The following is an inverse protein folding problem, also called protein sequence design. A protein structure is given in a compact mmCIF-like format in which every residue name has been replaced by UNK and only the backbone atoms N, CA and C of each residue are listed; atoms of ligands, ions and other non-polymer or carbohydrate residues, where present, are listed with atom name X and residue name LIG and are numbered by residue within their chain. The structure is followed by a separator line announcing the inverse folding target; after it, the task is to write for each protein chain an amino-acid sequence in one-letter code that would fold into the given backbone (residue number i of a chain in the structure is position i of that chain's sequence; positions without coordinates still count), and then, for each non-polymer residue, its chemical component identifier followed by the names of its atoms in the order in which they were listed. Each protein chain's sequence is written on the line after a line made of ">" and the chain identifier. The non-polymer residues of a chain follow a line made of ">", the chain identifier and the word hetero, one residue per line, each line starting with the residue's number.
data_IF_081980961533
#
_entry.id   IF_081980961533
#
_cell.length_a   1.000
_cell.length_b   1.000
_cell.length_c   1.000
_cell.angle_alpha   90.00
_cell.angle_beta   90.00
_cell.angle_gamma   90.00
#
_symmetry.space_group_name_H-M   'P 1'
#
loop_
_entity.id
_entity.type
_entity.pdbx_description
1 polymer ?
#
# COMPACT_ATOMS: atom_id res chain seq x y z
N UNK A 1 -8.59 -3.67 -17.73
CA UNK A 1 -8.83 -2.14 -17.33
C UNK A 1 -9.05 -2.34 -15.35
N UNK A 2 -8.77 -0.67 -14.95
CA UNK A 2 -9.05 -0.86 -13.70
C UNK A 2 -10.55 -0.07 -13.92
N UNK A 3 -11.36 -1.29 -13.10
CA UNK A 3 -13.21 -0.95 -13.53
C UNK A 3 -13.01 -0.26 -11.52
N UNK A 4 -13.22 0.81 -11.73
CA UNK A 4 -13.23 1.40 -10.50
C UNK A 4 -14.57 0.76 -9.49
N UNK A 5 -14.44 0.73 -8.26
CA UNK A 5 -14.87 0.39 -7.07
C UNK A 5 -15.38 -1.42 -7.57
N UNK A 6 -14.49 -2.34 -7.57
CA UNK A 6 -14.34 -3.53 -8.36
C UNK A 6 -13.04 -3.74 -7.09
N UNK A 7 -13.52 -3.92 -5.68
CA UNK A 7 -12.63 -4.25 -4.68
C UNK A 7 -12.85 -5.87 -4.31
N UNK A 8 -11.78 -6.36 -4.16
CA UNK A 8 -11.32 -8.18 -3.73
C UNK A 8 -10.76 -8.27 -2.22
N UNK A 9 -11.68 -9.48 -1.18
CA UNK A 9 -11.25 -9.61 -0.22
C UNK A 9 -9.69 -10.45 -0.04
N UNK A 10 -8.91 -9.77 0.50
CA UNK A 10 -7.04 -10.85 0.88
C UNK A 10 -7.47 -10.63 2.29
N UNK A 11 -7.27 -12.27 2.46
CA UNK A 11 -7.34 -12.49 3.73
C UNK A 11 -5.58 -12.69 4.34
N UNK A 12 -4.69 -12.39 3.57
CA UNK A 12 -3.42 -12.70 3.79
C UNK A 12 -2.99 -11.29 4.19
N UNK A 13 -3.81 -10.32 3.81
CA UNK A 13 -2.99 -9.03 4.47
C UNK A 13 -3.00 -8.76 5.75
N UNK A 14 -2.85 -9.56 6.42
CA UNK A 14 -2.63 -9.43 8.24
C UNK A 14 -3.88 -10.19 8.90
N UNK A 15 -4.06 -9.64 9.68
CA UNK A 15 -4.48 -10.92 11.09
C UNK A 15 -5.98 -10.50 10.49
N UNK A 16 -6.20 -9.08 10.03
CA UNK A 16 -8.15 -8.94 9.60
C UNK A 16 -8.10 -9.05 8.66
N UNK A 17 -7.54 -9.56 7.79
CA UNK A 17 -7.49 -9.12 6.09
C UNK A 17 -7.86 -7.94 5.85
N UNK A 18 -8.05 -7.67 4.58
CA UNK A 18 -8.17 -6.19 3.76
C UNK A 18 -9.00 -6.15 2.28
N UNK A 19 -9.56 -5.24 2.16
CA UNK A 19 -10.34 -5.16 0.77
C UNK A 19 -9.11 -3.95 0.24
N UNK A 20 -8.98 -4.86 -1.43
CA UNK A 20 -7.90 -3.83 -2.22
C UNK A 20 -8.87 -3.76 -3.82
N UNK A 21 -8.01 -2.82 -4.32
CA UNK A 21 -8.68 -2.71 -5.56
C UNK A 21 -8.15 -4.53 -6.32
N UNK A 22 -9.53 -4.80 -7.48
CA UNK A 22 -9.18 -5.70 -7.65
C UNK A 22 -7.79 -6.15 -8.65
N UNK A 23 -7.68 -5.06 -9.21
CA UNK A 23 -6.29 -4.79 -10.20
C UNK A 23 -5.00 -5.12 -9.34
N UNK A 24 -5.39 -4.47 -8.44
CA UNK A 24 -3.94 -4.60 -7.85
C UNK A 24 -3.90 -6.03 -7.11
N UNK A 25 -4.32 -7.22 -7.15
CA UNK A 25 -4.40 -8.08 -6.28
C UNK A 25 -3.00 -9.32 -6.69
N UNK A 26 -2.78 -8.76 -8.58
CA UNK A 26 -1.81 -9.92 -8.30
C UNK A 26 -0.60 -8.83 -8.25
N UNK A 27 0.04 -8.09 -7.96
CA UNK A 27 1.18 -6.97 -7.60
C UNK A 27 0.85 -7.12 -6.53
N UNK A 28 -0.02 -7.17 -5.56
CA UNK A 28 0.40 -7.20 -3.66
C UNK A 28 0.62 -9.12 -3.71
N UNK A 29 0.10 -9.94 -4.12
CA UNK A 29 0.93 -11.10 -4.51
C UNK A 29 2.11 -11.41 -4.53
N UNK A 30 2.74 -10.85 -5.39
CA UNK A 30 3.91 -11.14 -5.96
C UNK A 30 4.99 -10.28 -4.91
N UNK A 31 4.70 -8.96 -4.66
CA UNK A 31 5.02 -8.23 -3.61
C UNK A 31 5.40 -9.12 -1.89
N UNK A 32 4.25 -9.71 -2.28
CA UNK A 32 4.29 -10.74 -0.62
C UNK A 32 5.08 -12.30 -0.96
N UNK A 33 5.56 -12.57 -1.73
CA UNK A 33 5.94 -13.53 -2.06
C UNK A 33 7.17 -13.98 -2.30
N UNK A 34 7.73 -12.29 -2.49
CA UNK A 34 9.14 -11.97 -2.11
C UNK A 34 9.15 -11.39 -0.32
N UNK A 35 8.74 -11.32 0.14
CA UNK A 35 8.76 -11.27 1.75
C UNK A 35 8.35 -9.78 2.13
N UNK A 36 7.71 -9.12 1.00
CA UNK A 36 7.29 -7.55 1.52
C UNK A 36 6.23 -7.49 1.88
N UNK A 37 5.59 -6.91 2.97
CA UNK A 37 4.55 -6.64 4.05
C UNK A 37 3.87 -5.36 2.98
N UNK A 38 2.68 -5.87 2.56
CA UNK A 38 1.88 -4.15 2.06
C UNK A 38 1.40 -3.77 3.08
N UNK A 39 1.33 -2.58 3.70
CA UNK A 39 0.51 -1.82 4.60
C UNK A 39 -0.82 -1.07 3.66
N UNK A 40 -1.03 -0.53 2.59
CA UNK A 40 -1.70 -0.46 1.52
C UNK A 40 -0.98 0.20 0.03
N UNK A 41 -2.30 0.00 -0.74
CA UNK A 41 -2.95 0.07 -2.11
C UNK A 41 -3.78 0.81 -2.91
N UNK A 42 -3.09 1.41 -4.20
CA UNK A 42 -4.45 1.86 -4.61
C UNK A 42 -4.03 1.79 -5.97
N UNK A 43 -5.08 1.71 -7.17
CA UNK A 43 -4.58 1.71 -8.34
C UNK A 43 -4.52 3.27 -9.17
N UNK A 44 -5.12 3.82 -8.46
CA UNK A 44 -5.18 5.54 -8.92
C UNK A 44 -6.18 5.62 -9.84
N UNK A 45 -6.91 4.60 -10.11
CA UNK A 45 -8.18 4.66 -10.81
C UNK A 45 -8.19 5.64 -12.22
N UNK A 46 -7.10 5.84 -13.20
CA UNK A 46 -6.30 6.49 -13.68
C UNK A 46 -6.61 8.05 -13.30
N UNK A 47 -6.75 8.26 -12.71
CA UNK A 47 -6.88 9.98 -12.25
C UNK A 47 -5.71 10.15 -10.87
N UNK A 48 -5.14 9.26 -10.70
CA UNK A 48 -3.83 9.03 -9.26
C UNK A 48 -2.80 8.19 -9.91
N UNK A 49 -1.10 8.21 -9.75
CA UNK A 49 0.03 7.69 -9.58
C UNK A 49 -0.93 6.25 -8.87
N UNK A 50 -0.75 5.27 -9.40
CA UNK A 50 -0.53 3.94 -8.72
C UNK A 50 0.50 4.21 -7.72
N UNK A 51 -0.21 3.54 -6.34
CA UNK A 51 0.48 3.70 -5.06
C UNK A 51 0.75 1.99 -4.25
N UNK A 52 1.58 1.42 -3.89
CA UNK A 52 1.62 0.53 -2.86
C UNK A 52 2.81 1.20 -2.00
N UNK A 53 1.73 1.13 -0.52
CA UNK A 53 2.83 1.47 1.07
C UNK A 53 2.94 0.15 1.35
N UNK A 54 4.46 -0.09 1.62
CA UNK A 54 5.18 -0.92 1.97
C UNK A 54 5.70 -0.66 3.57
N UNK A 55 6.03 -1.98 4.19
CA UNK A 55 6.67 -1.63 5.25
C UNK A 55 7.70 -1.92 5.53
N UNK A 56 9.14 -1.49 5.54
CA UNK A 56 10.38 -1.61 5.74
C UNK A 56 11.21 -2.49 6.48
N UNK A 57 10.26 -2.61 7.44
CA UNK A 57 10.69 -3.85 8.03
C UNK A 57 11.51 -4.99 7.59
N UNK A 58 12.67 -4.99 7.42
CA UNK A 58 13.39 -6.36 7.50
C UNK A 58 13.19 -7.49 8.14
N UNK A 59 12.25 -8.04 7.88
CA UNK A 59 11.33 -9.45 8.22
C UNK A 59 12.47 -10.42 8.90
N UNK A 60 13.71 -9.96 8.72
CA UNK A 60 15.07 -11.21 9.47
C UNK A 60 16.37 -10.45 9.94
N UNK A 61 15.64 -9.02 10.58
CA UNK A 61 16.62 -8.13 11.47
C UNK A 61 15.96 -8.45 12.69
N UNK A 62 16.77 -8.67 14.13
CA UNK A 62 16.47 -8.62 15.31
C UNK A 62 15.40 -7.70 15.99
N UNK A 63 14.76 -7.81 16.71
CA UNK A 63 13.40 -7.21 17.40
C UNK A 63 14.14 -5.78 17.60
N UNK A 64 14.78 -5.61 18.22
CA UNK A 64 15.63 -4.36 18.68
C UNK A 64 16.35 -3.44 17.79
N UNK A 65 16.20 -3.89 16.30
CA UNK A 65 16.96 -3.32 15.29
C UNK A 65 15.54 -3.18 14.41
N UNK A 66 14.66 -3.61 14.39
CA UNK A 66 13.06 -3.53 14.12
C UNK A 66 12.67 -2.12 13.87
N UNK A 67 12.71 -1.77 15.90
CA UNK A 67 12.03 -0.72 16.37
C UNK A 67 13.19 1.02 15.84
N UNK A 68 14.25 0.19 15.06
CA UNK A 68 15.29 1.15 14.32
C UNK A 68 14.95 2.02 12.95
N UNK A 69 14.27 0.70 12.64
CA UNK A 69 14.35 1.04 10.87
C UNK A 69 12.78 0.41 10.29
N UNK A 70 11.73 0.88 11.24
CA UNK A 70 10.24 0.88 10.50
C UNK A 70 10.26 1.96 9.88
N UNK A 71 10.48 1.75 8.82
CA UNK A 71 10.19 2.90 7.93
C UNK A 71 8.90 2.58 6.99
N UNK A 72 7.96 3.74 6.42
CA UNK A 72 7.04 3.08 5.86
C UNK A 72 6.82 3.98 4.35
N UNK A 73 7.42 3.27 3.05
CA UNK A 73 7.70 3.96 2.39
C UNK A 73 6.45 3.53 0.75
N UNK A 74 6.28 4.45 -0.13
CA UNK A 74 5.59 4.14 -1.40
C UNK A 74 7.06 3.32 -2.33
N UNK A 75 6.38 1.81 -2.69
CA UNK A 75 7.43 0.86 -2.96
C UNK A 75 7.68 1.52 -4.59
N UNK A 76 7.13 2.32 -5.38
CA UNK A 76 7.78 2.67 -6.84
C UNK A 76 8.74 3.77 -6.46
N UNK A 77 8.54 4.61 -6.04
CA UNK A 77 9.23 5.87 -5.77
C UNK A 77 10.29 6.45 -4.48
N UNK A 78 9.96 5.54 -3.45
CA UNK A 78 10.93 5.00 -2.46
C UNK A 78 10.53 6.46 -1.57
N UNK A 79 9.46 7.07 -2.16
CA UNK A 79 9.40 8.49 -1.27
C UNK A 79 8.50 7.37 0.50
N UNK A 80 8.85 8.41 1.70
CA UNK A 80 8.88 8.29 3.20
C UNK A 80 7.55 8.26 3.37
N UNK A 81 6.44 7.88 3.96
CA UNK A 81 5.00 7.70 4.28
C UNK A 81 5.22 8.24 5.62
N UNK A 82 5.13 9.66 6.49
CA UNK A 82 5.28 9.85 7.66
C UNK A 82 3.88 9.91 8.43
N UNK A 83 3.27 8.51 8.68
CA UNK A 83 2.62 7.76 8.92
C UNK A 83 2.31 6.65 8.99
N UNK A 84 1.21 5.74 9.98
CA UNK A 84 1.22 4.09 9.78
C UNK A 84 -0.40 3.20 9.66
N UNK A 85 -1.09 4.82 9.57
CA UNK A 85 -2.67 4.07 9.18
C UNK A 85 -3.14 5.11 8.65
N UNK A 86 -4.62 5.14 7.94
CA UNK A 86 -5.58 6.27 7.89
C UNK A 86 -4.78 6.46 6.27
N UNK A 87 -4.46 5.69 5.30
CA UNK A 87 -3.37 6.17 4.29
C UNK A 87 -4.44 6.56 3.15
N UNK A 88 -5.77 6.67 2.84
CA UNK A 88 -6.52 6.96 2.01
C UNK A 88 -7.08 8.61 2.64
N UNK A 89 -6.98 9.03 1.26
CA UNK A 89 -8.25 10.13 1.20
C UNK A 89 -9.20 10.78 0.29
N UNK A 90 -10.29 10.84 0.13
CA UNK A 90 -11.32 10.63 -0.66
C UNK A 90 -11.19 12.22 -1.04
N UNK A 91 -11.16 12.46 -2.59
CA UNK A 91 -11.27 13.51 -3.59
C UNK A 91 -12.68 14.00 -3.53
N UNK A 92 -13.30 14.65 -4.52
CA UNK A 92 -14.55 15.72 -4.83
C UNK A 92 -15.31 14.31 -5.99
N UNK A 93 -14.62 13.85 -6.39
CA UNK A 93 -15.09 12.82 -7.46
C UNK A 93 -15.45 11.29 -6.62
N UNK A 94 -15.01 11.11 -5.54
CA UNK A 94 -15.30 10.32 -4.43
C UNK A 94 -14.05 9.56 -4.70
N UNK A 95 -12.84 9.44 -5.28
CA UNK A 95 -11.87 8.64 -5.52
C UNK A 95 -10.67 8.28 -4.78
N UNK A 96 -10.29 7.36 -4.11
CA UNK A 96 -9.44 7.35 -2.94
C UNK A 96 -8.46 7.28 -3.46
N UNK A 97 -7.24 8.31 -2.73
CA UNK A 97 -5.65 8.29 -3.60
C UNK A 97 -5.23 8.53 -1.89
N UNK A 98 -3.84 8.63 -2.37
CA UNK A 98 -2.81 8.87 -1.11
C UNK A 98 -1.90 10.18 -1.26
N UNK A 99 -2.12 10.70 -0.56
CA UNK A 99 -2.04 12.30 -0.80
C UNK A 99 -0.42 12.87 -0.85
N UNK A 100 0.30 12.54 0.18
CA UNK A 100 1.80 12.20 -0.06
C UNK A 100 2.13 11.65 -1.69
N UNK A 101 1.80 10.99 -2.42
CA UNK A 101 2.21 10.87 -3.63
C UNK A 101 1.87 11.88 -5.07
N UNK A 102 0.56 12.61 -4.73
CA UNK A 102 -0.01 13.33 -5.99
C UNK A 102 0.85 14.63 -6.03
N UNK A 103 1.43 15.27 -5.12
CA UNK A 103 2.49 16.07 -5.82
C UNK A 103 3.98 16.20 -5.86
N UNK A 104 4.15 15.70 -7.25
CA UNK A 104 5.59 15.97 -7.70
C UNK A 104 5.51 17.65 -8.60
#
# INVERSE_FOLDING_TARGET
>A
MCNQGEVVWMPELGPHGRYIDKCMKKRIRALMQIGIETLGCCCGHGKYPETIIVNGTLSKLDDRVKSLIDCIFEWNTLKEIPRTRNFYKKDDDGIYYIPEVVNE
#
